data_IF_093455869703
#
_entry.id   IF_093455869703
#
_cell.length_a   1.000
_cell.length_b   1.000
_cell.length_c   1.000
_cell.angle_alpha   90.00
_cell.angle_beta   90.00
_cell.angle_gamma   90.00
#
_symmetry.space_group_name_H-M   'P 1'
#
loop_
_entity.id
_entity.type
_entity.pdbx_description
1 polymer ?
#
# COMPACT_ATOMS: atom_id res chain seq x y z
N UNK A 1 -64.77 -5.91 -49.87
CA UNK A 1 -63.83 -4.76 -49.87
C UNK A 1 -63.40 -4.94 -47.99
N UNK A 2 -62.15 -4.94 -47.99
CA UNK A 2 -61.62 -6.49 -47.24
C UNK A 2 -61.35 -6.55 -45.47
N UNK A 3 -61.42 -7.73 -45.43
CA UNK A 3 -60.19 -8.18 -43.99
C UNK A 3 -59.39 -7.14 -43.03
N UNK A 4 -59.53 -7.72 -42.16
CA UNK A 4 -58.34 -8.11 -41.55
C UNK A 4 -58.39 -8.82 -40.17
N UNK A 5 -58.11 -9.98 -40.01
CA UNK A 5 -58.04 -11.15 -39.02
C UNK A 5 -56.85 -10.60 -38.13
N UNK A 6 -56.31 -10.86 -36.95
CA UNK A 6 -54.78 -11.12 -36.31
C UNK A 6 -55.20 -12.23 -35.32
N UNK A 7 -54.82 -13.13 -35.52
CA UNK A 7 -54.25 -14.07 -34.95
C UNK A 7 -52.75 -13.59 -34.11
N UNK A 8 -52.65 -13.85 -32.67
CA UNK A 8 -51.39 -13.94 -31.99
C UNK A 8 -51.28 -15.55 -31.76
N UNK A 9 -50.20 -16.19 -32.55
CA UNK A 9 -49.48 -17.15 -32.05
C UNK A 9 -48.57 -16.88 -31.05
N UNK A 10 -48.95 -17.68 -29.82
CA UNK A 10 -47.74 -18.07 -28.39
C UNK A 10 -46.42 -18.82 -29.10
N UNK A 11 -45.16 -18.55 -29.52
CA UNK A 11 -44.35 -18.62 -29.93
C UNK A 11 -43.58 -19.39 -28.62
N UNK A 12 -43.71 -20.52 -28.26
CA UNK A 12 -42.29 -20.43 -26.70
C UNK A 12 -41.11 -20.91 -27.78
N UNK A 13 -40.63 -19.99 -26.78
CA UNK A 13 -38.66 -20.58 -27.32
C UNK A 13 -38.17 -20.80 -26.38
N UNK A 14 -37.89 -22.08 -26.28
CA UNK A 14 -36.69 -23.06 -25.85
C UNK A 14 -35.51 -22.21 -24.45
N UNK A 15 -35.35 -22.82 -23.82
CA UNK A 15 -34.46 -22.82 -23.14
C UNK A 15 -32.81 -23.02 -23.73
N UNK A 16 -31.59 -22.27 -23.82
CA UNK A 16 -30.34 -22.54 -24.32
C UNK A 16 -29.59 -23.24 -22.78
N UNK A 17 -29.41 -24.24 -22.65
CA UNK A 17 -27.98 -24.82 -21.50
C UNK A 17 -26.92 -24.02 -22.38
N UNK A 18 -26.42 -23.30 -21.42
CA UNK A 18 -24.74 -23.13 -21.80
C UNK A 18 -24.27 -24.08 -20.74
N UNK A 19 -23.54 -25.01 -21.61
CA UNK A 19 -22.44 -26.03 -20.28
C UNK A 19 -20.97 -25.14 -20.27
N UNK A 20 -20.91 -25.08 -18.68
CA UNK A 20 -19.80 -24.85 -18.02
C UNK A 20 -19.20 -26.07 -18.40
N UNK A 21 -18.11 -25.82 -19.23
CA UNK A 21 -16.90 -26.46 -18.82
C UNK A 21 -15.95 -25.79 -17.63
N UNK A 22 -15.67 -26.80 -16.86
CA UNK A 22 -14.78 -26.41 -15.77
C UNK A 22 -13.65 -26.02 -16.26
N UNK A 23 -12.87 -24.50 -17.17
CA UNK A 23 -11.92 -24.26 -17.65
C UNK A 23 -11.59 -23.35 -16.22
N UNK A 24 -10.66 -24.15 -16.10
CA UNK A 24 -8.93 -22.77 -15.07
C UNK A 24 -9.65 -21.54 -15.12
N UNK A 25 -10.51 -21.19 -13.78
CA UNK A 25 -9.93 -19.63 -13.57
C UNK A 25 -8.86 -20.19 -13.34
N UNK A 26 -8.13 -19.17 -13.88
CA UNK A 26 -7.21 -18.06 -13.48
C UNK A 26 -7.84 -17.49 -12.05
N UNK A 27 -5.74 -17.34 -11.55
CA UNK A 27 -6.16 -16.47 -10.14
C UNK A 27 -6.74 -15.40 -10.42
N UNK A 28 -8.34 -15.15 -9.87
CA UNK A 28 -8.84 -13.69 -9.95
C UNK A 28 -7.91 -12.69 -9.31
N UNK A 29 -7.59 -11.44 -9.78
CA UNK A 29 -6.43 -10.71 -9.24
C UNK A 29 -7.33 -10.36 -8.10
N UNK A 30 -6.12 -10.87 -7.06
CA UNK A 30 -6.59 -10.39 -5.40
C UNK A 30 -6.35 -9.20 -5.48
N UNK A 31 -7.38 -8.36 -4.69
CA UNK A 31 -7.41 -7.03 -4.58
C UNK A 31 -5.85 -6.65 -3.82
N UNK A 32 -5.55 -7.52 -3.26
CA UNK A 32 -4.00 -7.56 -2.80
C UNK A 32 -3.13 -8.42 -2.41
N UNK A 33 -1.96 -8.61 -2.62
CA UNK A 33 -1.13 -9.54 -2.19
C UNK A 33 -1.45 -10.38 -1.02
N UNK A 34 -2.20 -9.85 -0.16
CA UNK A 34 -2.40 -10.26 1.68
C UNK A 34 -4.05 -10.53 1.46
N UNK A 35 -4.41 -11.13 2.35
CA UNK A 35 -5.93 -10.65 2.41
C UNK A 35 -6.26 -9.34 3.72
N UNK A 36 -5.40 -8.58 4.08
CA UNK A 36 -5.58 -7.01 4.38
C UNK A 36 -6.27 -6.04 3.83
N UNK A 37 -7.04 -5.64 4.93
CA UNK A 37 -8.51 -4.86 4.57
C UNK A 37 -8.72 -3.95 5.51
N UNK A 38 -7.92 -4.17 7.01
CA UNK A 38 -8.10 -3.13 8.18
C UNK A 38 -7.51 -1.61 7.74
N UNK A 39 -8.72 -0.93 7.72
CA UNK A 39 -7.84 0.66 7.69
C UNK A 39 -7.73 1.33 9.33
N UNK A 40 -8.08 0.26 10.13
CA UNK A 40 -7.71 0.96 11.42
C UNK A 40 -6.97 0.05 12.29
N UNK A 41 -6.33 -1.00 11.89
CA UNK A 41 -5.59 -1.59 12.83
C UNK A 41 -4.16 -1.91 11.54
N UNK A 42 -2.96 -1.91 11.57
CA UNK A 42 -1.85 -1.94 10.62
C UNK A 42 -2.03 -3.62 10.65
N UNK A 43 -1.41 -3.94 9.39
CA UNK A 43 -1.16 -5.35 8.93
C UNK A 43 -0.08 -5.71 9.62
N UNK A 44 0.32 -7.34 10.14
CA UNK A 44 0.89 -7.91 11.28
C UNK A 44 2.52 -8.21 10.48
N UNK A 45 2.40 -8.08 8.74
CA UNK A 45 3.92 -8.08 8.24
C UNK A 45 3.28 -7.42 6.72
N UNK A 46 4.48 -7.51 6.17
CA UNK A 46 4.37 -7.02 4.83
C UNK A 46 5.32 -7.60 3.68
N UNK A 47 5.22 -7.48 2.76
CA UNK A 47 5.64 -8.50 1.40
C UNK A 47 6.61 -7.51 1.00
N UNK A 48 8.09 -7.28 0.78
CA UNK A 48 8.97 -6.48 0.44
C UNK A 48 9.69 -7.20 -0.74
N UNK A 49 9.74 -6.77 -1.83
CA UNK A 49 10.78 -6.83 -3.32
C UNK A 49 11.62 -6.21 -3.00
N UNK A 50 12.88 -7.39 -2.77
CA UNK A 50 14.02 -6.78 -2.93
C UNK A 50 14.92 -6.43 -4.13
N UNK A 51 14.71 -5.44 -4.70
CA UNK A 51 15.31 -4.70 -5.59
C UNK A 51 16.47 -5.46 -6.35
N UNK A 52 17.93 -5.38 -5.45
CA UNK A 52 18.99 -6.04 -5.60
C UNK A 52 19.02 -7.59 -5.99
N UNK A 53 18.08 -8.18 -5.37
CA UNK A 53 18.37 -10.27 -5.43
C UNK A 53 16.67 -10.24 -5.94
N UNK A 54 15.68 -9.39 -6.34
CA UNK A 54 14.39 -10.19 -6.97
C UNK A 54 13.68 -10.81 -6.19
N UNK A 55 14.61 -10.96 -4.68
CA UNK A 55 13.52 -11.96 -3.93
C UNK A 55 11.98 -10.87 -3.15
N UNK A 56 11.06 -11.90 -2.84
CA UNK A 56 10.08 -11.11 -1.92
C UNK A 56 10.24 -11.61 -0.46
N UNK A 57 10.26 -10.32 0.44
CA UNK A 57 10.58 -11.01 2.00
C UNK A 57 9.32 -10.91 2.29
N UNK A 58 8.74 -11.53 3.35
CA UNK A 58 7.72 -11.29 4.42
C UNK A 58 8.29 -11.15 5.60
N UNK A 59 7.83 -9.30 6.05
CA UNK A 59 8.51 -9.37 7.31
C UNK A 59 7.52 -8.61 8.41
N UNK A 60 7.95 -8.72 9.84
CA UNK A 60 7.21 -8.30 10.49
C UNK A 60 6.71 -6.34 10.16
N UNK A 61 5.43 -6.20 10.09
CA UNK A 61 4.68 -4.95 9.41
C UNK A 61 5.67 -3.87 10.54
N UNK A 62 5.69 -3.58 12.11
CA UNK A 62 6.68 -2.86 13.05
C UNK A 62 8.35 -3.10 12.47
N UNK A 63 8.87 -3.93 12.32
CA UNK A 63 10.96 -4.49 12.51
C UNK A 63 10.97 -3.45 11.02
N UNK A 64 9.94 -3.34 10.15
CA UNK A 64 9.92 -2.80 8.43
C UNK A 64 9.31 -1.45 8.55
N UNK A 65 9.22 -1.01 9.48
CA UNK A 65 8.78 0.51 9.87
C UNK A 65 9.49 1.18 10.30
N UNK A 66 10.79 0.36 11.55
CA UNK A 66 11.97 0.66 12.53
C UNK A 66 12.71 0.90 11.29
N UNK A 67 12.91 0.25 10.41
CA UNK A 67 14.17 -0.09 9.23
C UNK A 67 13.70 1.18 8.59
N UNK A 68 12.93 1.50 7.58
CA UNK A 68 12.69 2.10 6.88
C UNK A 68 12.91 3.57 7.42
N UNK A 69 12.47 4.06 8.84
CA UNK A 69 12.57 5.54 9.19
C UNK A 69 13.80 5.59 9.60
N UNK A 70 15.01 4.57 9.76
CA UNK A 70 16.81 4.64 9.79
C UNK A 70 17.18 5.18 9.01
N UNK A 71 16.48 4.83 7.52
CA UNK A 71 16.82 5.14 5.89
C UNK A 71 16.33 6.24 5.24
N UNK A 72 15.31 6.87 5.81
CA UNK A 72 14.44 7.52 5.20
C UNK A 72 14.75 8.99 5.76
N UNK A 73 14.85 9.00 7.47
CA UNK A 73 14.60 10.04 8.28
C UNK A 73 16.25 10.23 8.86
N UNK A 74 17.06 11.73 9.33
CA UNK A 74 18.21 11.42 9.76
C UNK A 74 18.23 11.29 11.42
N UNK A 75 18.85 10.20 11.77
CA UNK A 75 18.66 9.93 13.35
C UNK A 75 18.78 11.14 14.11
N UNK A 76 19.81 12.28 14.17
CA UNK A 76 19.85 13.22 14.83
C UNK A 76 18.76 13.72 14.64
N UNK A 77 17.67 14.63 13.79
CA UNK A 77 16.83 15.03 13.91
C UNK A 77 15.94 15.35 15.33
N UNK A 78 15.27 16.34 15.47
CA UNK A 78 14.42 16.00 16.31
C UNK A 78 13.62 15.04 17.11
N UNK A 79 12.79 14.88 18.15
CA UNK A 79 12.16 13.47 18.21
C UNK A 79 11.15 13.56 17.89
N UNK A 80 10.28 14.99 17.70
CA UNK A 80 9.17 15.01 17.10
C UNK A 80 9.08 14.92 15.32
N UNK A 81 10.62 15.59 14.67
CA UNK A 81 10.58 14.92 13.47
C UNK A 81 10.63 13.52 13.37
N UNK A 82 11.09 13.11 14.00
CA UNK A 82 10.98 11.35 13.98
C UNK A 82 10.41 11.01 14.15
N UNK A 83 9.62 10.75 14.95
CA UNK A 83 7.82 10.69 15.10
C UNK A 83 6.72 10.94 14.03
N UNK A 84 6.89 12.32 13.44
CA UNK A 84 6.12 12.16 12.50
C UNK A 84 6.41 11.36 11.19
N UNK A 85 7.71 11.20 10.89
CA UNK A 85 8.43 10.07 9.77
C UNK A 85 8.04 8.89 10.53
N UNK A 86 8.04 8.39 11.66
CA UNK A 86 7.22 6.95 11.85
C UNK A 86 6.20 6.93 10.96
N UNK A 87 5.29 7.98 11.58
CA UNK A 87 4.07 7.94 11.08
C UNK A 87 3.63 7.88 9.32
N UNK A 88 4.21 8.90 8.96
CA UNK A 88 4.14 8.69 7.67
C UNK A 88 4.89 7.24 6.92
N UNK A 89 5.89 7.21 7.59
CA UNK A 89 6.69 5.30 6.81
C UNK A 89 5.23 4.49 7.03
N UNK A 90 5.37 4.44 8.35
CA UNK A 90 3.86 3.60 8.38
C UNK A 90 2.86 3.78 7.65
N UNK A 91 2.31 5.05 7.34
CA UNK A 91 0.99 5.02 6.49
C UNK A 91 1.07 4.87 5.25
N UNK A 92 2.20 4.71 4.75
CA UNK A 92 2.83 4.82 3.59
C UNK A 92 2.42 3.27 2.93
N UNK A 93 3.25 2.79 3.45
CA UNK A 93 3.44 1.29 3.67
C UNK A 93 2.00 0.25 4.06
N UNK A 94 1.33 1.34 5.05
CA UNK A 94 -0.03 0.48 4.76
C UNK A 94 -1.18 1.00 3.66
N UNK A 95 -0.83 1.74 3.28
CA UNK A 95 -1.59 2.17 1.86
C UNK A 95 -1.43 1.16 1.56
N UNK A 96 -0.21 0.83 0.80
CA UNK A 96 0.31 -0.04 -0.17
C UNK A 96 0.08 -1.88 -0.31
N UNK A 97 -0.15 -1.86 1.11
CA UNK A 97 -0.77 -3.47 1.25
C UNK A 97 -2.01 -3.24 1.24
N UNK A 98 -2.99 -2.27 1.25
CA UNK A 98 -4.32 -2.22 0.86
C UNK A 98 -4.73 -1.94 -0.28
N UNK A 99 -3.83 -1.27 -1.45
CA UNK A 99 -3.94 -1.00 -2.42
C UNK A 99 -3.17 -1.41 -3.29
N UNK A 100 -2.95 -2.83 -3.29
CA UNK A 100 -1.90 -3.23 -4.47
C UNK A 100 -1.89 -3.44 -5.55
N UNK A 101 -0.78 -2.90 -6.25
CA UNK A 101 -0.49 -2.55 -7.42
C UNK A 101 -0.42 -3.33 -8.66
N UNK A 102 -0.49 -4.53 -8.56
CA UNK A 102 0.08 -5.62 -9.18
C UNK A 102 1.50 -6.42 -9.45
N UNK A 103 2.07 -5.52 -8.15
CA UNK A 103 3.58 -5.88 -8.10
C UNK A 103 3.78 -7.33 -7.65
N UNK A 104 4.63 -8.15 -8.94
CA UNK A 104 5.00 -9.41 -9.00
C UNK A 104 6.46 -9.73 -9.43
N UNK A 105 7.11 -10.15 -9.06
CA UNK A 105 8.46 -10.94 -8.96
C UNK A 105 8.55 -11.87 -10.52
N UNK A 106 10.05 -12.39 -10.96
CA UNK A 106 9.84 -13.00 -12.10
C UNK A 106 9.33 -14.43 -11.41
N UNK A 107 9.24 -14.88 -10.35
CA UNK A 107 8.71 -16.54 -10.03
C UNK A 107 7.30 -16.16 -9.75
N UNK A 108 6.50 -15.04 -10.37
CA UNK A 108 5.54 -14.77 -10.37
C UNK A 108 4.62 -14.51 -8.64
N UNK A 109 5.78 -14.66 -7.32
CA UNK A 109 5.16 -13.91 -6.30
C UNK A 109 5.40 -12.55 -5.87
N UNK A 110 4.20 -12.38 -5.33
CA UNK A 110 3.61 -11.21 -4.88
C UNK A 110 4.24 -10.04 -4.38
N UNK A 111 4.27 -8.82 -4.40
CA UNK A 111 4.86 -7.97 -3.11
C UNK A 111 3.87 -7.05 -3.57
N UNK A 112 3.49 -6.08 -1.74
CA UNK A 112 2.80 -4.60 -1.92
C UNK A 112 4.06 -3.63 -2.04
N UNK A 113 5.26 -3.89 -1.54
CA UNK A 113 6.23 -2.58 -1.91
C UNK A 113 7.45 -3.07 -2.49
N UNK A 114 8.15 -1.92 -2.94
CA UNK A 114 9.67 -2.45 -3.17
C UNK A 114 10.62 -1.87 -1.78
N UNK A 115 11.97 -1.85 -1.92
CA UNK A 115 12.94 -1.56 -1.16
C UNK A 115 13.74 -0.24 -1.66
N UNK A 116 14.07 -0.04 -2.81
CA UNK A 116 14.47 0.94 -3.48
C UNK A 116 13.32 2.42 -2.96
N UNK A 117 14.27 3.70 -3.87
CA UNK A 117 13.29 5.21 -4.20
C UNK A 117 12.13 4.98 -4.70
N UNK A 118 11.35 4.02 -5.31
CA UNK A 118 10.91 3.45 -6.24
C UNK A 118 9.28 3.92 -5.44
N UNK A 119 9.98 2.99 -3.87
CA UNK A 119 8.64 3.16 -2.66
C UNK A 119 9.14 3.30 -0.98
N UNK A 120 10.08 2.59 -0.64
CA UNK A 120 10.54 3.24 0.81
C UNK A 120 11.81 2.69 0.65
N UNK A 121 12.96 3.26 1.08
CA UNK A 121 14.31 2.16 1.32
C UNK A 121 14.19 1.48 2.29
N UNK A 122 14.52 0.29 2.33
CA UNK A 122 14.20 -0.90 3.57
C UNK A 122 15.82 -1.52 3.24
N UNK A 123 16.78 -1.59 4.04
CA UNK A 123 17.87 -2.49 4.13
C UNK A 123 18.07 -3.53 5.42
N UNK A 124 17.87 -4.52 5.68
CA UNK A 124 17.73 -5.26 6.67
C UNK A 124 19.02 -5.92 6.87
N UNK A 125 20.12 -5.28 6.28
CA UNK A 125 21.21 -5.54 6.31
C UNK A 125 22.14 -4.74 7.21
N UNK A 126 21.33 -3.79 7.66
CA UNK A 126 22.09 -2.39 8.25
C UNK A 126 21.10 -2.14 9.43
N UNK A 127 21.52 -2.10 10.54
CA UNK A 127 21.07 -1.65 11.88
C UNK A 127 19.93 -0.45 11.96
N UNK A 128 19.30 -0.80 12.84
CA UNK A 128 17.85 -0.15 13.10
C UNK A 128 18.30 0.26 13.75
N UNK A 129 17.72 2.39 14.34
CA UNK A 129 18.36 3.41 14.66
C UNK A 129 17.76 3.32 15.95
N UNK A 130 18.16 3.38 17.36
CA UNK A 130 17.63 3.29 18.84
C UNK A 130 16.45 4.18 18.52
N UNK A 131 16.86 5.52 17.93
CA UNK A 131 15.93 7.01 18.02
C UNK A 131 14.97 6.45 16.84
N UNK A 132 15.04 6.26 15.78
CA UNK A 132 14.06 5.70 14.69
C UNK A 132 12.93 4.83 15.88
N UNK A 133 13.13 3.29 16.11
CA UNK A 133 12.92 2.52 16.97
C UNK A 133 11.96 3.59 18.40
N UNK A 134 12.11 4.07 18.82
CA UNK A 134 11.65 4.39 19.76
C UNK A 134 10.50 5.62 19.26
N UNK A 135 10.60 6.36 17.75
CA UNK A 135 9.77 7.35 17.55
C UNK A 135 8.83 6.16 17.26
N UNK A 136 9.02 5.01 15.77
CA UNK A 136 7.94 4.35 15.95
C UNK A 136 6.91 3.60 16.99
N UNK A 137 8.12 2.89 18.22
CA UNK A 137 7.31 2.56 19.18
C UNK A 137 6.31 3.64 20.19
N UNK A 138 6.75 4.89 20.29
CA UNK A 138 6.01 5.92 20.05
C UNK A 138 4.57 6.37 19.60
N UNK A 139 4.89 6.28 18.54
CA UNK A 139 3.28 6.16 17.73
C UNK A 139 2.76 5.40 17.13
N UNK A 140 3.07 4.01 17.22
CA UNK A 140 2.42 2.81 16.92
C UNK A 140 0.80 3.11 17.39
N UNK A 141 0.56 3.19 18.04
CA UNK A 141 -1.12 3.56 17.68
C UNK A 141 -1.80 4.69 17.39
N UNK A 142 -1.16 5.69 16.86
CA UNK A 142 -1.61 7.21 16.06
C UNK A 142 -2.39 6.55 15.06
N UNK A 143 -3.36 7.05 14.58
CA UNK A 143 -4.37 6.94 13.05
C UNK A 143 -3.96 7.85 12.38
N UNK A 144 -3.25 7.39 10.90
CA UNK A 144 -4.00 8.85 10.14
C UNK A 144 -4.79 8.59 8.95
N UNK A 145 -5.90 9.23 8.96
CA UNK A 145 -6.63 9.14 7.86
C UNK A 145 -7.42 10.25 7.50
N UNK A 146 -8.10 10.10 6.04
CA UNK A 146 -8.99 10.66 5.54
C UNK A 146 -10.06 9.80 5.16
N UNK A 147 -11.49 10.83 5.23
CA UNK A 147 -13.20 9.95 4.93
C UNK A 147 -13.07 8.40 5.50
N UNK A 148 -12.73 8.29 6.88
CA UNK A 148 -12.13 6.64 7.27
C UNK A 148 -11.51 6.11 6.20
N UNK A 149 -10.61 6.49 5.51
CA UNK A 149 -9.32 5.68 4.86
C UNK A 149 -8.01 5.80 5.32
N UNK A 150 -7.10 5.11 5.71
CA UNK A 150 -5.56 5.40 5.57
C UNK A 150 -5.16 6.24 4.61
N UNK A 151 -4.75 7.41 5.31
CA UNK A 151 -4.11 8.54 4.21
C UNK A 151 -2.84 8.09 3.36
N UNK A 152 -2.67 7.85 2.23
CA UNK A 152 -1.12 7.70 1.62
C UNK A 152 -0.50 8.84 1.81
N UNK A 153 0.34 8.69 3.02
CA UNK A 153 1.27 9.72 3.01
C UNK A 153 2.42 9.75 2.28
N UNK A 154 2.52 10.38 1.01
CA UNK A 154 3.56 10.25 0.08
C UNK A 154 4.69 11.12 0.88
N UNK A 155 5.69 11.16 0.46
CA UNK A 155 7.01 12.15 1.13
C UNK A 155 7.57 12.33 0.35
N UNK A 156 8.45 13.09 0.65
CA UNK A 156 10.26 13.83 0.20
C UNK A 156 10.54 14.63 0.85
N UNK A 157 12.43 14.42 0.41
CA UNK A 157 12.92 15.28 1.09
C UNK A 157 12.29 17.09 1.32
N UNK A 158 12.50 17.80 0.73
CA UNK A 158 11.96 19.06 0.02
C UNK A 158 13.10 19.72 0.20
N UNK A 159 13.44 21.29 0.33
CA UNK A 159 14.46 21.60 0.26
C UNK A 159 15.79 21.88 1.72
N UNK A 160 16.35 22.30 1.88
CA UNK A 160 17.26 22.35 2.72
C UNK A 160 16.61 24.18 3.28
N UNK A 161 16.46 24.41 4.55
CA UNK A 161 16.10 25.68 5.05
C UNK A 161 14.29 26.22 3.84
N UNK A 162 13.77 25.05 3.53
CA UNK A 162 12.26 25.54 3.22
C UNK A 162 11.70 25.88 4.07
N UNK A 163 10.80 27.09 3.77
CA UNK A 163 9.74 27.54 4.87
C UNK A 163 8.49 26.13 4.97
N UNK A 164 8.52 26.24 6.48
CA UNK A 164 7.27 25.07 6.68
C UNK A 164 6.26 25.63 5.93
N UNK A 165 5.87 24.17 5.01
CA UNK A 165 4.31 24.36 4.32
C UNK A 165 4.73 25.08 3.27
N UNK A 166 5.59 24.96 2.96
CA UNK A 166 5.76 26.40 1.62
C UNK A 166 5.26 25.05 -0.13
N UNK A 167 5.71 24.09 0.21
CA UNK A 167 5.29 22.83 -0.49
C UNK A 167 3.91 22.25 -0.13
N UNK A 168 2.97 22.10 0.61
CA UNK A 168 1.79 21.69 0.90
C UNK A 168 0.97 21.61 -0.20
N UNK A 169 0.50 20.64 -0.22
CA UNK A 169 -0.85 20.34 -1.34
C UNK A 169 -1.49 19.34 -0.82
N UNK A 170 -1.18 18.72 0.70
CA UNK A 170 -2.33 18.12 1.44
C UNK A 170 -2.22 16.36 0.75
N UNK A 171 -1.77 15.88 0.37
CA UNK A 171 -1.05 14.84 -0.42
C UNK A 171 0.03 14.22 -0.08
N UNK A 172 1.07 14.96 0.42
CA UNK A 172 2.76 15.17 0.77
C UNK A 172 3.26 15.41 2.32
N UNK A 173 4.20 14.64 2.56
CA UNK A 173 4.84 15.01 3.90
C UNK A 173 6.07 15.69 3.32
N UNK A 174 6.31 16.79 4.02
CA UNK A 174 8.21 17.55 3.61
C UNK A 174 9.06 17.18 4.95
N UNK A 175 10.21 16.51 4.48
CA UNK A 175 11.35 16.30 5.65
C UNK A 175 11.77 17.74 6.01
N UNK A 176 12.01 18.45 4.93
CA UNK A 176 12.81 19.19 5.74
C UNK A 176 12.02 20.51 6.05
N UNK A 177 12.36 21.27 6.85
CA UNK A 177 11.43 22.79 7.04
C UNK A 177 12.28 23.85 7.92
N UNK A 178 11.91 25.09 8.33
CA UNK A 178 12.64 26.18 9.09
C UNK A 178 11.82 26.54 10.26
#
# INVERSE_FOLDING_TARGET
>A
MPRRTFAAACLAVSALMVGLLPGLVGPVAGSSCSAWTSETVPPSTIRVFRHASGTVDTVSFKSYTKNVLSREWIGSWTTQSLRSGALVVRNYAWYQVLHWRGGVNASGACFDIRDDTWDQVYDPSLPTWSTAAAAVDATWGGLVHRDGHIFPTYYNAGGVNEACGANANGWKAYQWGT
#
